data_IF_664621395632
#
_entry.id   IF_664621395632
#
_cell.length_a   1.000
_cell.length_b   1.000
_cell.length_c   1.000
_cell.angle_alpha   90.00
_cell.angle_beta   90.00
_cell.angle_gamma   90.00
#
_symmetry.space_group_name_H-M   'P 1'
#
loop_
_entity.id
_entity.type
_entity.pdbx_description
1 polymer ?
#
# COMPACT_ATOMS: atom_id res chain seq x y z
N UNK A 1 -26.36 -10.60 -38.03
CA UNK A 1 -27.02 -9.57 -37.47
C UNK A 1 -27.35 -10.12 -36.16
N UNK A 2 -25.95 -9.95 -35.63
CA UNK A 2 -25.65 -10.34 -33.75
C UNK A 2 -26.75 -9.54 -33.08
N UNK A 3 -27.52 -10.22 -32.69
CA UNK A 3 -28.40 -10.18 -31.13
C UNK A 3 -27.69 -10.28 -29.93
N UNK A 4 -26.80 -9.92 -29.78
CA UNK A 4 -25.77 -9.80 -28.25
C UNK A 4 -26.22 -9.10 -28.12
N UNK A 5 -27.47 -8.91 -27.21
CA UNK A 5 -27.93 -7.86 -26.25
C UNK A 5 -26.61 -7.07 -25.33
N UNK A 6 -26.78 -6.12 -25.66
CA UNK A 6 -25.17 -5.49 -24.70
C UNK A 6 -26.21 -5.41 -23.54
N UNK A 7 -25.18 -6.17 -23.10
CA UNK A 7 -25.13 -5.73 -21.30
C UNK A 7 -24.80 -4.15 -21.12
N UNK A 8 -26.05 -3.70 -20.30
CA UNK A 8 -26.01 -2.09 -20.33
C UNK A 8 -25.08 -2.12 -18.88
N UNK A 9 -23.78 -1.80 -18.86
CA UNK A 9 -23.35 -2.23 -17.84
C UNK A 9 -24.09 -0.52 -16.95
N UNK A 10 -24.01 -1.15 -15.04
CA UNK A 10 -24.70 -0.01 -14.25
C UNK A 10 -24.10 1.38 -14.43
N UNK A 11 -22.58 1.41 -15.36
CA UNK A 11 -22.35 2.51 -15.06
C UNK A 11 -22.35 3.67 -15.85
N UNK A 12 -23.44 3.30 -16.72
CA UNK A 12 -23.82 3.84 -18.10
C UNK A 12 -25.01 4.54 -17.33
N UNK A 13 -25.86 4.21 -16.31
CA UNK A 13 -26.39 5.09 -15.80
C UNK A 13 -25.62 6.49 -14.85
N UNK A 14 -24.79 6.32 -14.48
CA UNK A 14 -24.12 6.81 -14.09
C UNK A 14 -22.84 7.59 -14.68
N UNK A 15 -22.31 7.18 -15.87
CA UNK A 15 -21.33 7.81 -16.44
C UNK A 15 -21.25 9.75 -16.33
N UNK A 16 -22.24 10.03 -16.63
CA UNK A 16 -22.47 11.98 -16.24
C UNK A 16 -22.02 12.43 -15.23
N UNK A 17 -21.97 11.14 -14.44
CA UNK A 17 -21.69 12.07 -12.30
C UNK A 17 -20.96 11.36 -12.29
N UNK A 18 -19.51 10.79 -13.30
CA UNK A 18 -18.43 10.08 -12.79
C UNK A 18 -17.26 11.57 -13.38
N UNK A 19 -16.19 11.56 -11.82
CA UNK A 19 -14.84 12.28 -12.15
C UNK A 19 -14.16 11.85 -12.86
N UNK A 20 -13.21 12.45 -13.52
CA UNK A 20 -11.83 11.80 -13.71
C UNK A 20 -11.20 10.36 -13.66
N UNK A 21 -11.03 9.46 -14.54
CA UNK A 21 -10.66 7.76 -13.75
C UNK A 21 -11.96 7.38 -14.12
N UNK A 22 -12.76 7.81 -14.54
CA UNK A 22 -14.35 7.23 -14.26
C UNK A 22 -14.63 7.34 -12.61
N UNK A 23 -14.26 7.73 -11.87
CA UNK A 23 -14.48 7.41 -10.02
C UNK A 23 -15.37 8.40 -10.19
N UNK A 24 -16.29 8.31 -8.84
CA UNK A 24 -17.12 8.95 -8.52
C UNK A 24 -16.61 10.29 -7.21
N UNK A 25 -15.44 10.25 -7.62
CA UNK A 25 -14.24 11.39 -6.63
C UNK A 25 -13.06 11.94 -7.68
N UNK A 26 -12.73 12.94 -7.35
CA UNK A 26 -11.61 13.50 -8.21
C UNK A 26 -10.20 13.14 -8.16
N UNK A 27 -9.59 12.42 -6.96
CA UNK A 27 -8.26 12.06 -6.66
C UNK A 27 -8.46 10.58 -6.20
N UNK A 28 -8.08 9.49 -6.69
CA UNK A 28 -7.63 8.03 -6.47
C UNK A 28 -7.06 8.19 -5.06
N UNK A 29 -8.24 7.13 -4.27
CA UNK A 29 -7.80 7.14 -2.83
C UNK A 29 -7.07 6.19 -2.82
N UNK A 30 -7.01 4.97 -3.61
CA UNK A 30 -6.11 4.24 -3.60
C UNK A 30 -4.70 4.22 -3.12
N UNK A 31 -3.90 5.36 -4.10
CA UNK A 31 -2.19 5.62 -3.84
C UNK A 31 -1.95 6.05 -2.23
N UNK A 32 -2.85 6.55 -1.98
CA UNK A 32 -3.06 6.96 -0.69
C UNK A 32 -2.74 6.32 0.80
N UNK A 33 -3.71 5.40 0.76
CA UNK A 33 -3.93 4.18 1.37
C UNK A 33 -2.74 3.22 1.09
N UNK A 34 -2.02 3.30 -0.25
CA UNK A 34 -0.72 2.58 -0.15
C UNK A 34 0.40 3.08 0.47
N UNK A 35 0.32 4.63 0.45
CA UNK A 35 1.45 5.26 1.23
C UNK A 35 1.05 5.18 2.79
N UNK A 36 0.02 5.36 3.18
CA UNK A 36 -0.20 5.14 4.37
C UNK A 36 0.45 3.67 5.18
N UNK A 37 -0.65 2.23 4.14
CA UNK A 37 -0.10 1.23 4.14
C UNK A 37 1.51 0.67 4.13
N UNK A 38 2.26 1.45 3.78
CA UNK A 38 3.75 1.02 3.55
C UNK A 38 3.99 1.46 4.54
N UNK A 39 3.95 3.42 5.02
CA UNK A 39 4.07 3.89 6.13
C UNK A 39 4.04 2.82 7.30
N UNK A 40 3.01 2.48 7.71
CA UNK A 40 2.80 1.76 8.77
C UNK A 40 3.67 0.49 8.99
N UNK A 41 3.72 -0.11 7.83
CA UNK A 41 4.54 -1.21 7.88
C UNK A 41 5.86 -0.64 8.29
N UNK A 42 6.61 0.08 7.51
CA UNK A 42 7.84 0.31 7.55
C UNK A 42 8.17 0.57 9.31
N UNK A 43 7.66 1.86 9.58
CA UNK A 43 7.70 2.23 11.37
C UNK A 43 7.36 0.77 11.84
N UNK A 44 6.28 0.14 11.85
CA UNK A 44 6.60 -0.79 12.65
C UNK A 44 7.21 -1.67 12.87
N UNK A 45 8.34 -2.05 11.58
CA UNK A 45 9.87 -2.84 11.94
C UNK A 45 10.62 -2.31 12.36
N UNK A 46 10.62 -1.22 11.55
CA UNK A 46 11.35 0.21 12.54
C UNK A 46 12.03 0.03 13.65
N UNK A 47 10.72 0.14 14.61
CA UNK A 47 10.31 0.36 15.71
C UNK A 47 11.09 -1.23 16.51
N UNK A 48 10.50 -2.10 16.01
CA UNK A 48 10.68 -3.19 16.07
C UNK A 48 12.55 -3.31 16.57
N UNK A 49 12.88 -3.20 15.57
CA UNK A 49 14.15 -3.09 15.38
C UNK A 49 15.45 -2.11 16.14
N UNK A 50 14.96 -1.24 16.93
CA UNK A 50 15.06 0.08 17.54
C UNK A 50 15.18 -0.79 19.00
N UNK A 51 13.98 -1.13 19.42
CA UNK A 51 13.69 -2.30 20.12
C UNK A 51 14.09 -3.22 20.72
N UNK A 52 15.11 -3.51 19.78
CA UNK A 52 15.82 -5.10 19.57
C UNK A 52 17.01 -4.68 20.25
N UNK A 53 17.58 -3.26 19.22
CA UNK A 53 18.77 -3.19 19.30
C UNK A 53 18.94 -2.09 20.87
N UNK A 54 17.97 -1.53 21.32
CA UNK A 54 18.11 -0.64 22.57
C UNK A 54 19.16 -1.02 23.05
N UNK A 55 19.79 -1.91 24.00
CA UNK A 55 20.78 -2.03 24.56
C UNK A 55 22.11 -1.29 24.24
N UNK A 56 22.14 -1.60 22.78
CA UNK A 56 23.74 -0.76 22.16
C UNK A 56 23.42 0.96 22.10
N UNK A 57 21.52 1.44 21.76
CA UNK A 57 21.11 2.75 21.61
C UNK A 57 21.34 3.82 22.88
N UNK A 58 21.37 2.70 23.91
CA UNK A 58 21.10 3.25 25.32
C UNK A 58 22.10 4.64 25.76
N UNK A 59 23.24 4.56 25.15
CA UNK A 59 24.40 5.47 25.41
C UNK A 59 23.77 6.66 24.53
N UNK A 60 22.97 6.77 23.34
CA UNK A 60 22.82 7.76 22.06
C UNK A 60 21.31 8.41 23.35
N UNK A 61 20.55 7.77 23.32
CA UNK A 61 19.10 8.02 24.01
C UNK A 61 19.03 8.94 25.13
N UNK A 62 20.18 8.01 26.16
CA UNK A 62 20.35 8.95 27.14
C UNK A 62 21.43 10.12 27.39
N UNK A 63 22.49 10.45 25.89
CA UNK A 63 23.14 11.71 25.85
C UNK A 63 22.15 12.68 25.32
N UNK A 64 21.09 12.22 24.30
CA UNK A 64 19.90 13.27 24.19
C UNK A 64 18.90 13.53 24.62
N UNK A 65 18.95 13.14 26.30
CA UNK A 65 18.04 13.03 27.50
C UNK A 65 16.35 12.81 26.73
N UNK A 66 16.48 11.94 25.87
CA UNK A 66 14.82 11.22 25.21
C UNK A 66 14.55 10.37 26.29
N UNK A 67 12.89 10.13 26.92
CA UNK A 67 12.50 9.73 27.78
C UNK A 67 11.98 8.47 27.20
N UNK A 68 12.55 7.36 26.35
CA UNK A 68 12.12 6.46 25.58
C UNK A 68 12.38 5.06 26.29
N UNK A 69 11.60 4.08 26.17
CA UNK A 69 12.03 2.79 27.17
C UNK A 69 11.73 1.81 25.73
N UNK A 70 12.46 0.70 26.01
CA UNK A 70 12.16 -0.59 25.10
C UNK A 70 11.04 -1.19 24.62
N UNK A 71 10.27 -1.07 25.86
CA UNK A 71 8.73 -1.58 25.65
C UNK A 71 8.17 -0.57 24.76
N UNK A 72 8.28 0.88 24.98
CA UNK A 72 7.60 2.17 24.72
C UNK A 72 8.07 1.59 22.61
N UNK A 73 9.34 1.46 22.23
CA UNK A 73 9.74 0.66 20.93
C UNK A 73 8.73 -0.12 20.32
N UNK A 74 8.89 -1.17 21.31
CA UNK A 74 7.67 -2.29 20.29
C UNK A 74 5.93 -2.31 20.65
N UNK A 75 5.52 -1.28 21.80
CA UNK A 75 4.39 -0.46 21.58
C UNK A 75 3.82 -0.09 20.15
N UNK A 76 5.18 0.64 19.45
CA UNK A 76 4.99 1.66 18.47
C UNK A 76 5.17 0.60 17.66
N UNK A 77 6.05 -0.23 17.48
CA UNK A 77 6.00 -1.74 16.79
C UNK A 77 4.87 -2.15 16.20
N UNK A 78 4.04 -2.44 17.27
CA UNK A 78 2.80 -3.37 17.70
C UNK A 78 1.55 -2.43 17.01
N UNK A 79 1.21 -1.12 17.61
CA UNK A 79 -0.10 -0.68 17.10
C UNK A 79 0.22 -0.32 15.33
N UNK A 80 1.17 -0.42 15.13
CA UNK A 80 1.89 0.21 13.40
C UNK A 80 1.43 -1.13 12.71
N UNK A 81 1.71 -2.36 13.13
CA UNK A 81 1.55 -3.64 12.35
C UNK A 81 0.10 -4.01 12.26
N UNK A 82 -0.84 -3.67 13.53
CA UNK A 82 -2.25 -3.55 13.38
C UNK A 82 -2.98 -2.71 12.56
N UNK A 83 -2.34 -1.48 12.94
CA UNK A 83 -3.39 -0.42 12.35
C UNK A 83 -2.49 -0.66 10.94
N UNK A 84 -1.68 -1.22 10.52
CA UNK A 84 -0.95 -1.37 8.59
C UNK A 84 -2.19 -3.23 8.30
N UNK A 85 -2.62 -3.59 8.98
CA UNK A 85 -2.97 -5.09 8.59
C UNK A 85 -4.52 -4.22 8.42
N UNK A 86 -5.26 -3.37 9.33
CA UNK A 86 -6.93 -3.20 9.08
C UNK A 86 -6.76 -2.05 7.70
N UNK A 87 -5.84 -1.33 7.91
CA UNK A 87 -5.28 -0.34 6.46
C UNK A 87 -5.40 -1.11 5.34
N UNK A 88 -4.60 -1.83 4.94
CA UNK A 88 -4.50 -2.92 3.82
C UNK A 88 -6.05 -3.72 3.13
N UNK A 89 -6.25 -4.00 4.10
CA UNK A 89 -7.87 -4.30 3.53
C UNK A 89 -8.69 -3.07 2.87
N UNK A 90 -8.55 -1.79 3.07
CA UNK A 90 -9.05 -0.94 2.64
C UNK A 90 -8.24 -0.35 1.20
N UNK A 91 -7.17 -0.65 1.44
CA UNK A 91 -6.06 -0.51 0.54
C UNK A 91 -5.91 -1.21 -0.65
N UNK A 92 -6.74 -2.72 -0.56
CA UNK A 92 -6.98 -3.84 -1.50
C UNK A 92 -8.01 -3.43 -2.10
N UNK A 93 -9.08 -3.42 -1.35
CA UNK A 93 -10.74 -3.02 -2.03
C UNK A 93 -10.74 -1.84 -2.81
N UNK A 94 -9.99 -0.82 -2.32
CA UNK A 94 -10.18 0.75 -3.25
C UNK A 94 -9.39 0.09 -4.11
N UNK A 95 -8.01 -0.33 -3.84
CA UNK A 95 -7.55 -0.60 -5.52
C UNK A 95 -8.15 -1.65 -6.90
N UNK A 96 -8.67 -2.31 -6.09
CA UNK A 96 -9.62 -3.14 -7.10
C UNK A 96 -10.61 -2.26 -7.61
N UNK A 97 -11.61 -1.71 -6.74
CA UNK A 97 -12.48 -0.88 -7.05
C UNK A 97 -12.07 0.23 -8.21
N UNK A 98 -10.96 0.89 -8.16
CA UNK A 98 -10.45 2.14 -9.09
C UNK A 98 -10.24 1.08 -10.18
N UNK A 99 -9.65 0.02 -10.30
CA UNK A 99 -8.52 -0.29 -11.51
C UNK A 99 -9.78 -1.69 -11.87
N UNK A 100 -11.02 -1.81 -11.55
CA UNK A 100 -12.23 -2.16 -12.13
C UNK A 100 -12.86 -1.14 -13.23
N UNK A 101 -12.47 0.49 -12.95
CA UNK A 101 -13.18 1.55 -13.60
C UNK A 101 -12.30 2.04 -14.34
N UNK A 102 -10.56 1.43 -14.46
CA UNK A 102 -9.80 2.48 -15.07
C UNK A 102 -9.48 2.26 -16.10
N UNK A 103 -9.32 3.21 -17.22
CA UNK A 103 -9.21 3.21 -18.80
C UNK A 103 -7.64 3.26 -18.81
N UNK A 104 -7.10 2.50 -19.38
CA UNK A 104 -5.38 2.68 -19.66
C UNK A 104 -5.29 3.07 -20.77
N UNK A 105 -4.14 4.08 -20.76
CA UNK A 105 -3.72 4.49 -22.05
C UNK A 105 -3.45 3.46 -22.97
N UNK A 106 -3.88 3.46 -24.35
CA UNK A 106 -3.54 2.72 -25.06
C UNK A 106 -1.94 2.65 -25.51
N UNK A 107 -1.15 1.64 -26.29
CA UNK A 107 -0.16 1.22 -26.94
C UNK A 107 0.87 2.13 -26.25
N UNK A 108 1.21 2.09 -24.78
CA UNK A 108 2.06 2.15 -23.91
C UNK A 108 2.86 0.92 -23.16
N UNK A 109 4.15 1.06 -23.12
CA UNK A 109 4.85 -0.18 -22.05
C UNK A 109 5.34 0.54 -21.55
N UNK A 110 5.68 -0.66 -19.93
CA UNK A 110 6.47 -0.34 -18.95
C UNK A 110 7.83 -0.34 -19.56
N UNK A 111 8.99 -0.23 -18.76
CA UNK A 111 10.47 -0.17 -19.00
C UNK A 111 11.01 -1.92 -18.69
N UNK A 112 10.05 -2.51 -18.74
CA UNK A 112 10.09 -3.80 -18.52
C UNK A 112 9.03 -4.91 -20.05
N UNK A 113 8.83 -3.94 -20.77
CA UNK A 113 7.92 -4.71 -22.07
C UNK A 113 6.93 -4.64 -21.47
N UNK A 114 6.10 -4.55 -20.50
CA UNK A 114 4.63 -4.96 -20.52
C UNK A 114 4.00 -4.76 -20.29
N UNK A 115 2.17 -4.60 -20.78
CA UNK A 115 1.71 -4.01 -21.01
C UNK A 115 0.47 -4.01 -20.06
N UNK A 116 -0.49 -2.79 -20.04
CA UNK A 116 -1.15 -2.06 -18.93
C UNK A 116 -1.93 -3.21 -17.86
N UNK A 117 -2.83 -4.39 -18.90
CA UNK A 117 -3.25 -5.51 -18.54
C UNK A 117 -2.56 -6.30 -17.56
N UNK A 118 -1.05 -6.90 -18.34
CA UNK A 118 -0.56 -7.29 -17.62
C UNK A 118 0.19 -6.56 -16.14
N UNK A 119 0.10 -5.75 -16.09
CA UNK A 119 0.50 -5.13 -15.04
C UNK A 119 -0.24 -4.49 -14.04
N UNK A 120 -1.48 -4.29 -13.96
CA UNK A 120 -2.67 -4.69 -13.44
C UNK A 120 -2.70 -5.88 -12.68
N UNK A 121 -2.75 -7.27 -13.15
CA UNK A 121 -3.31 -8.48 -12.89
C UNK A 121 -1.95 -8.89 -12.09
N UNK A 122 -0.78 -8.10 -12.36
CA UNK A 122 0.46 -8.68 -11.33
C UNK A 122 0.14 -7.72 -10.15
N UNK A 123 -0.52 -6.74 -10.56
CA UNK A 123 -0.35 -5.32 -9.19
C UNK A 123 -1.44 -6.12 -8.21
N UNK A 124 -3.11 -6.59 -8.89
CA UNK A 124 -3.60 -6.89 -8.49
C UNK A 124 -4.33 -8.16 -7.07
N UNK A 125 -3.17 -9.61 -7.90
CA UNK A 125 -2.60 -10.50 -7.40
C UNK A 125 -1.60 -10.57 -6.16
N UNK A 126 -0.45 -9.50 -6.52
CA UNK A 126 0.51 -9.44 -5.25
C UNK A 126 0.00 -8.46 -3.96
N UNK A 127 -1.40 -7.57 -4.40
CA UNK A 127 -1.78 -6.64 -3.63
C UNK A 127 -2.45 -7.95 -2.49
N UNK A 128 -3.43 -8.65 -3.10
CA UNK A 128 -4.04 -9.85 -2.16
C UNK A 128 -2.88 -10.66 -1.76
N UNK A 129 -1.52 -10.80 -2.20
CA UNK A 129 -0.59 -11.54 -1.72
C UNK A 129 0.02 -10.74 -0.34
N UNK A 130 0.27 -9.96 -0.50
CA UNK A 130 0.68 -8.61 0.64
C UNK A 130 -0.02 -8.79 1.72
N UNK A 131 -1.49 -8.21 1.23
CA UNK A 131 -2.64 -8.25 2.44
C UNK A 131 -2.58 -9.72 3.56
N UNK A 132 -2.37 -10.62 2.67
CA UNK A 132 -3.04 -12.24 3.53
C UNK A 132 -1.11 -12.00 4.30
N UNK A 133 0.26 -11.74 3.88
CA UNK A 133 1.19 -11.68 4.34
C UNK A 133 1.39 -10.52 5.60
N UNK A 134 0.78 -9.53 5.52
CA UNK A 134 0.90 -8.44 6.39
C UNK A 134 -0.37 -8.96 7.76
N UNK A 135 -1.60 -9.68 7.03
CA UNK A 135 -2.17 -10.22 8.59
C UNK A 135 -1.54 -11.49 8.97
N UNK A 136 -0.83 -12.23 8.56
CA UNK A 136 0.40 -13.09 8.87
C UNK A 136 0.97 -12.82 10.10
N UNK A 137 1.95 -11.89 9.76
CA UNK A 137 2.99 -10.88 10.46
C UNK A 137 2.19 -10.17 11.27
N UNK A 138 1.01 -9.46 11.59
CA UNK A 138 0.44 -9.09 12.63
C UNK A 138 -0.42 -10.13 13.53
N UNK A 139 -0.45 -11.78 13.08
CA UNK A 139 -0.70 -12.52 13.82
C UNK A 139 0.40 -13.01 14.79
N UNK A 140 1.48 -13.25 14.04
CA UNK A 140 2.76 -13.61 14.44
C UNK A 140 3.43 -12.42 15.32
N UNK A 141 3.50 -11.24 15.12
CA UNK A 141 3.56 -10.55 16.20
C UNK A 141 2.92 -10.10 17.35
N UNK A 142 1.41 -10.70 17.33
CA UNK A 142 0.79 -10.43 18.28
C UNK A 142 0.66 -11.97 19.16
N UNK A 143 1.19 -12.74 18.69
CA UNK A 143 1.80 -14.07 18.99
C UNK A 143 3.13 -13.86 19.84
N UNK A 144 3.80 -13.04 19.55
CA UNK A 144 5.12 -12.73 20.16
C UNK A 144 4.73 -11.93 21.08
N UNK A 145 3.90 -11.40 21.35
CA UNK A 145 3.63 -10.16 22.11
C UNK A 145 2.98 -10.49 23.00
N UNK A 146 1.72 -11.68 22.95
CA UNK A 146 1.20 -11.52 24.14
C UNK A 146 0.93 -13.40 24.73
N UNK A 147 2.02 -14.34 23.65
CA UNK A 147 1.71 -15.78 24.11
C UNK A 147 3.16 -15.74 24.19
N UNK A 148 4.21 -15.78 23.78
CA UNK A 148 6.01 -16.07 23.77
C UNK A 148 6.93 -15.61 24.50
N UNK A 149 7.03 -14.06 24.17
CA UNK A 149 8.07 -12.87 24.46
C UNK A 149 7.13 -11.90 25.32
N UNK A 150 6.35 -12.50 26.02
CA UNK A 150 5.60 -11.02 26.63
C UNK A 150 6.26 -11.33 27.51
N UNK A 151 7.16 -11.36 28.95
CA UNK A 151 7.86 -11.35 29.87
C UNK A 151 9.03 -10.80 29.38
N UNK A 152 9.67 -10.53 28.14
CA UNK A 152 11.22 -10.42 27.75
C UNK A 152 11.43 -9.08 27.60
N UNK A 153 12.35 -8.04 28.02
CA UNK A 153 12.70 -7.10 27.58
C UNK A 153 12.93 -7.10 25.38
N UNK A 154 13.33 -8.07 24.88
CA UNK A 154 12.98 -8.00 23.61
C UNK A 154 11.42 -8.71 23.58
N UNK A 155 11.13 -8.01 22.90
CA UNK A 155 9.90 -8.81 22.29
C UNK A 155 9.03 -9.40 21.30
N UNK A 156 10.75 -9.31 20.43
CA UNK A 156 10.52 -9.90 19.07
C UNK A 156 11.44 -10.58 18.91
N UNK A 157 11.32 -11.84 17.80
CA UNK A 157 12.44 -12.86 17.41
C UNK A 157 13.31 -11.90 16.58
N UNK A 158 14.29 -12.88 15.93
CA UNK A 158 15.29 -12.54 14.80
C UNK A 158 15.00 -12.83 13.96
N UNK A 159 13.98 -13.99 13.29
CA UNK A 159 13.63 -14.21 12.29
C UNK A 159 12.29 -13.35 11.84
N UNK A 160 11.45 -12.70 12.89
CA UNK A 160 10.32 -12.09 12.26
C UNK A 160 10.73 -10.82 11.60
N UNK A 161 12.22 -10.24 12.89
CA UNK A 161 12.72 -9.10 12.06
C UNK A 161 13.08 -9.14 10.70
N UNK A 162 13.88 -10.18 10.93
CA UNK A 162 14.47 -10.64 8.95
C UNK A 162 13.17 -10.51 8.09
N UNK A 163 12.60 -11.57 8.45
CA UNK A 163 11.23 -11.38 7.27
C UNK A 163 10.81 -10.11 6.92
N UNK A 164 10.28 -9.54 8.06
CA UNK A 164 10.02 -7.43 8.47
C UNK A 164 10.44 -6.80 7.56
N UNK A 165 11.67 -7.20 7.46
CA UNK A 165 12.97 -6.42 6.49
C UNK A 165 12.65 -6.90 5.12
N UNK A 166 12.54 -8.17 4.51
CA UNK A 166 12.56 -8.90 3.32
C UNK A 166 11.18 -8.17 3.06
N UNK A 167 10.01 -8.09 3.67
CA UNK A 167 8.67 -8.08 3.36
C UNK A 167 8.46 -6.62 2.84
N UNK A 168 9.61 -5.62 3.22
CA UNK A 168 9.96 -3.84 2.53
C UNK A 168 10.26 -3.90 1.56
N UNK A 169 11.40 -4.96 1.24
CA UNK A 169 11.72 -5.19 0.11
C UNK A 169 10.65 -5.41 -1.15
N UNK A 170 10.08 -6.81 -0.60
CA UNK A 170 9.07 -6.89 -1.36
C UNK A 170 8.11 -5.58 -2.14
N UNK A 171 7.28 -4.75 -0.57
CA UNK A 171 6.75 -4.16 -0.87
C UNK A 171 6.92 -3.15 -1.82
N UNK A 172 8.58 -2.81 -1.59
CA UNK A 172 8.81 -1.29 -2.41
C UNK A 172 9.18 -1.95 -4.47
N UNK A 173 9.65 -3.27 -4.51
CA UNK A 173 9.24 -3.96 -5.86
C UNK A 173 7.59 -3.65 -6.13
N UNK A 174 7.11 -4.69 -5.31
CA UNK A 174 5.62 -4.09 -5.43
C UNK A 174 4.93 -2.94 -6.10
N UNK A 175 5.46 -2.13 -5.20
CA UNK A 175 5.19 -0.44 -5.03
C UNK A 175 5.15 -0.15 -6.85
N UNK A 176 6.87 -0.19 -6.86
CA UNK A 176 6.78 -0.31 -8.68
C UNK A 176 5.93 -0.69 -9.73
N UNK A 177 5.41 -1.49 -9.51
CA UNK A 177 4.53 -1.78 -10.32
C UNK A 177 3.13 -1.12 -10.30
N UNK A 178 2.49 -0.75 -9.08
CA UNK A 178 1.61 0.90 -9.00
C UNK A 178 1.66 1.88 -9.82
N UNK A 179 3.73 2.43 -9.40
CA UNK A 179 3.93 3.61 -10.06
C UNK A 179 3.94 3.39 -11.80
N UNK A 180 4.22 2.09 -12.49
CA UNK A 180 3.73 2.32 -13.95
C UNK A 180 2.71 1.92 -14.43
N UNK A 181 1.99 1.43 -13.48
CA UNK A 181 0.59 1.85 -13.38
C UNK A 181 -0.07 3.22 -13.59
N UNK A 182 0.46 4.21 -12.58
CA UNK A 182 0.28 5.25 -12.22
C UNK A 182 1.09 6.33 -13.62
N UNK A 183 2.37 6.40 -13.81
CA UNK A 183 3.09 7.30 -14.82
C UNK A 183 2.93 6.41 -16.46
N UNK A 184 3.29 5.59 -16.52
CA UNK A 184 2.93 5.06 -18.14
C UNK A 184 1.85 4.77 -18.41
N UNK A 185 0.65 4.39 -17.27
CA UNK A 185 -0.26 3.93 -18.35
C UNK A 185 -1.81 4.79 -17.94
N UNK A 186 -1.27 5.82 -17.25
CA UNK A 186 -2.13 6.92 -16.40
C UNK A 186 -3.46 6.59 -15.41
N UNK A 187 -3.41 4.96 -14.80
CA UNK A 187 -4.14 4.74 -13.91
C UNK A 187 -3.83 5.47 -12.72
N UNK A 188 -4.68 5.92 -11.74
CA UNK A 188 -5.00 6.53 -9.97
C UNK A 188 -3.40 7.99 -10.71
N UNK A 189 -3.70 8.45 -11.36
CA UNK A 189 -3.20 9.55 -11.76
C UNK A 189 -3.78 10.59 -12.46
N UNK A 190 -5.07 10.80 -11.46
CA UNK A 190 -6.05 11.75 -12.52
C UNK A 190 -5.47 13.09 -13.43
N UNK A 191 -4.14 13.63 -13.10
CA UNK A 191 -3.85 14.71 -14.32
C UNK A 191 -3.57 14.04 -15.57
N UNK A 192 -2.26 12.71 -15.66
CA UNK A 192 -2.09 12.11 -16.87
C UNK A 192 -3.19 11.73 -17.68
N UNK A 193 -4.16 11.46 -16.82
CA UNK A 193 -5.91 11.18 -17.88
C UNK A 193 -6.41 12.41 -18.36
N UNK A 194 -6.20 13.61 -17.56
CA UNK A 194 -6.55 15.33 -17.92
C UNK A 194 -5.75 15.72 -19.21
N UNK A 195 -4.40 15.68 -18.75
CA UNK A 195 -3.21 15.77 -20.11
C UNK A 195 -3.60 15.36 -21.77
N UNK A 196 -3.84 13.72 -21.18
CA UNK A 196 -3.86 12.62 -22.50
C UNK A 196 -5.21 13.51 -22.82
N UNK A 197 -6.72 13.89 -22.47
CA UNK A 197 -7.78 14.27 -22.81
C UNK A 197 -7.73 15.91 -23.44
N UNK A 198 -6.19 16.80 -23.42
CA UNK A 198 -6.36 18.02 -23.93
C UNK A 198 -6.78 18.76 -23.18
N UNK A 199 -6.59 18.59 -21.57
CA UNK A 199 -7.61 19.71 -21.04
C UNK A 199 -6.24 20.14 -19.77
N UNK A 200 -6.84 21.64 -19.39
CA UNK A 200 -5.60 22.44 -18.66
C UNK A 200 -5.72 22.02 -17.35
N UNK A 201 -5.14 21.73 -17.12
CA UNK A 201 -4.82 20.72 -15.58
C UNK A 201 -4.87 21.80 -14.49
N UNK A 202 -4.04 23.01 -15.08
CA UNK A 202 -4.04 24.02 -13.83
C UNK A 202 -5.43 24.74 -13.54
N UNK A 203 -6.45 24.76 -14.56
CA UNK A 203 -7.70 25.02 -13.95
C UNK A 203 -8.96 23.89 -13.15
N UNK A 204 -8.29 22.77 -13.55
CA UNK A 204 -9.10 21.29 -13.13
C UNK A 204 -8.43 21.02 -11.91
N UNK A 205 -7.52 21.00 -11.50
CA UNK A 205 -6.61 20.21 -10.17
C UNK A 205 -6.65 21.47 -9.03
N UNK A 206 -7.16 20.88 -7.90
CA UNK A 206 -6.53 22.31 -6.85
C UNK A 206 -5.16 21.87 -6.25
#
# INVERSE_FOLDING_TARGET
MSLLATIVSPINEIVDSLGPNDLPYSIPVHPNLVHLTIGLFSIAIAFDYAGAFYPLEKRVFRFLALPVTRVGFHDVGWYNVLACSIVTFFTVAAGFYEMLLAVPLPGVKTVLGQGAITTMLWHAVGGVALLLIIVAMTIWRGYLRFIWRKDMGRQVSWLYLFVGALILVVLGIHGSLGAWLASEFGVHITADQLLAAGANVQELLP
#
